data_IF_804865527357
#
_entry.id   IF_804865527357
#
_cell.length_a   1.000
_cell.length_b   1.000
_cell.length_c   1.000
_cell.angle_alpha   90.00
_cell.angle_beta   90.00
_cell.angle_gamma   90.00
#
_symmetry.space_group_name_H-M   'P 1'
#
loop_
_entity.id
_entity.type
_entity.pdbx_description
1 polymer ?
#
# COMPACT_ATOMS: atom_id res chain seq x y z
N UNK A 1 20.69 40.26 -28.84
CA UNK A 1 19.05 39.66 -28.09
C UNK A 1 18.92 38.34 -28.78
N UNK A 2 18.14 36.80 -28.23
CA UNK A 2 18.35 36.07 -28.20
C UNK A 2 17.61 35.63 -29.44
N UNK A 3 17.37 34.72 -30.34
CA UNK A 3 16.91 34.00 -31.42
C UNK A 3 15.66 33.40 -31.09
N UNK A 4 14.15 33.52 -31.50
CA UNK A 4 13.69 32.07 -30.73
C UNK A 4 14.04 30.87 -30.57
N UNK A 5 14.66 30.29 -31.67
CA UNK A 5 15.27 29.14 -32.00
C UNK A 5 16.18 29.02 -30.71
N UNK A 6 16.81 29.91 -30.19
CA UNK A 6 18.04 30.15 -28.91
C UNK A 6 16.97 29.97 -27.98
N UNK A 7 15.94 30.14 -27.37
CA UNK A 7 15.37 30.23 -26.42
C UNK A 7 14.33 29.14 -26.43
N UNK A 8 14.26 28.42 -27.71
CA UNK A 8 13.21 27.21 -27.45
C UNK A 8 14.17 26.08 -27.64
N UNK A 9 15.77 25.71 -27.65
CA UNK A 9 16.42 25.06 -27.43
C UNK A 9 16.99 25.23 -26.08
N UNK A 10 17.28 26.58 -25.16
CA UNK A 10 17.97 26.57 -24.11
C UNK A 10 16.42 26.06 -23.08
N UNK A 11 15.18 26.33 -23.51
CA UNK A 11 14.22 25.78 -22.75
C UNK A 11 14.03 23.80 -22.61
N UNK A 12 14.35 23.52 -23.86
CA UNK A 12 14.13 21.91 -23.98
C UNK A 12 15.45 21.22 -23.29
N UNK A 13 16.69 22.43 -23.20
CA UNK A 13 18.07 21.51 -22.78
C UNK A 13 17.60 21.35 -21.35
N UNK A 14 17.01 22.67 -21.05
CA UNK A 14 16.69 22.78 -19.32
C UNK A 14 15.88 21.48 -18.88
N UNK A 15 14.96 21.09 -19.50
CA UNK A 15 13.47 20.64 -19.19
C UNK A 15 13.93 18.87 -19.55
N UNK A 16 15.11 18.65 -20.03
CA UNK A 16 15.58 17.62 -20.30
C UNK A 16 16.61 17.09 -19.22
N UNK A 17 17.56 18.03 -18.85
CA UNK A 17 17.93 18.02 -17.70
C UNK A 17 17.89 18.01 -16.37
N UNK A 18 16.17 18.36 -16.21
CA UNK A 18 15.18 18.65 -15.13
C UNK A 18 14.66 16.84 -15.22
N UNK A 19 14.19 16.69 -16.54
CA UNK A 19 13.26 15.39 -16.48
C UNK A 19 14.17 14.07 -16.35
N UNK A 20 15.62 13.67 -17.11
CA UNK A 20 16.34 13.00 -16.46
C UNK A 20 16.50 12.79 -15.31
N UNK A 21 16.54 14.14 -14.33
CA UNK A 21 17.36 13.42 -12.39
C UNK A 21 16.08 13.64 -12.19
N UNK A 22 14.70 13.36 -12.01
CA UNK A 22 13.50 13.36 -11.64
C UNK A 22 13.38 11.50 -12.09
N UNK A 23 13.40 11.38 -13.37
CA UNK A 23 13.46 9.94 -13.46
C UNK A 23 14.52 9.23 -12.95
N UNK A 24 15.60 9.34 -12.49
CA UNK A 24 17.02 8.79 -11.85
C UNK A 24 16.11 8.63 -10.75
N UNK A 25 15.86 9.94 -10.05
CA UNK A 25 15.11 9.95 -8.28
C UNK A 25 14.07 9.11 -8.28
N UNK A 26 13.14 9.30 -8.92
CA UNK A 26 11.98 8.14 -9.21
C UNK A 26 12.61 6.62 -9.13
N UNK A 27 13.64 6.23 -10.13
CA UNK A 27 13.61 5.07 -10.04
C UNK A 27 14.36 4.54 -8.67
N UNK A 28 15.33 5.26 -8.11
CA UNK A 28 16.07 4.82 -6.91
C UNK A 28 15.00 4.65 -6.03
N UNK A 29 13.93 5.50 -6.04
CA UNK A 29 12.98 4.98 -4.91
C UNK A 29 12.00 3.74 -5.11
N UNK A 30 11.64 3.76 -6.14
CA UNK A 30 10.98 2.49 -6.52
C UNK A 30 11.63 1.51 -5.89
N UNK A 31 12.67 1.22 -6.75
CA UNK A 31 13.77 0.13 -6.27
C UNK A 31 14.18 0.12 -4.55
N UNK A 32 14.09 1.11 -4.01
CA UNK A 32 13.85 0.90 -1.94
C UNK A 32 12.63 0.62 -2.07
N UNK A 33 11.63 1.57 -2.54
CA UNK A 33 10.41 0.66 -2.07
C UNK A 33 10.08 -1.20 -1.80
N UNK A 34 10.24 -1.63 -3.64
CA UNK A 34 10.44 -2.84 -3.53
C UNK A 34 11.11 -3.86 -2.40
N UNK A 35 12.52 -3.26 -2.13
CA UNK A 35 13.08 -3.60 -1.48
C UNK A 35 12.89 -3.80 0.09
N UNK A 36 11.85 -2.64 0.54
CA UNK A 36 11.15 -2.49 1.56
C UNK A 36 10.15 -3.60 1.87
N UNK A 37 9.60 -3.50 1.21
CA UNK A 37 8.50 -4.52 0.61
C UNK A 37 8.76 -5.90 1.09
N UNK A 38 9.64 -6.38 0.20
CA UNK A 38 10.32 -7.76 0.29
C UNK A 38 11.17 -7.71 2.18
N UNK A 39 11.81 -6.99 2.19
CA UNK A 39 12.08 -7.07 4.01
C UNK A 39 10.98 -7.24 4.40
N UNK A 40 9.82 -6.69 4.44
CA UNK A 40 8.21 -6.56 5.56
C UNK A 40 7.82 -7.63 5.44
N UNK A 41 7.88 -8.50 4.04
CA UNK A 41 7.46 -10.14 3.77
C UNK A 41 8.51 -10.81 4.88
N UNK A 42 9.31 -11.04 4.69
CA UNK A 42 10.51 -11.98 5.20
C UNK A 42 10.17 -11.50 6.94
N UNK A 43 10.31 -10.25 7.33
CA UNK A 43 9.56 -9.74 8.68
C UNK A 43 8.57 -10.47 9.05
N UNK A 44 7.26 -10.42 8.45
CA UNK A 44 6.27 -10.70 8.29
C UNK A 44 6.17 -12.17 8.73
N UNK A 45 7.15 -13.04 7.74
CA UNK A 45 7.08 -14.61 8.29
C UNK A 45 7.50 -14.89 9.29
N UNK A 46 8.88 -14.56 9.98
CA UNK A 46 9.99 -14.58 10.83
C UNK A 46 8.64 -14.31 12.16
N UNK A 47 8.02 -13.20 12.30
CA UNK A 47 6.93 -12.85 13.35
C UNK A 47 6.36 -13.87 13.87
N UNK A 48 5.67 -14.62 12.08
CA UNK A 48 4.36 -15.65 12.27
C UNK A 48 5.31 -17.00 13.31
N UNK A 49 6.54 -17.17 12.78
CA UNK A 49 7.22 -18.30 13.01
C UNK A 49 7.77 -18.33 14.86
N UNK A 50 8.00 -16.89 14.66
CA UNK A 50 8.57 -16.88 16.34
C UNK A 50 6.75 -16.71 17.54
N UNK A 51 5.89 -16.14 16.85
CA UNK A 51 4.21 -16.32 17.36
C UNK A 51 3.78 -17.79 17.49
N UNK A 52 4.03 -18.69 16.77
CA UNK A 52 3.91 -20.06 17.05
C UNK A 52 5.45 -20.65 17.51
N UNK A 53 6.65 -20.28 17.73
CA UNK A 53 7.05 -21.11 18.53
C UNK A 53 7.18 -20.75 20.28
N UNK A 54 6.64 -19.24 20.25
CA UNK A 54 5.89 -18.95 21.47
C UNK A 54 4.60 -19.59 22.12
N UNK A 55 3.92 -20.02 21.20
CA UNK A 55 2.60 -20.75 21.21
C UNK A 55 3.18 -21.86 21.87
N UNK A 56 3.98 -22.66 21.62
CA UNK A 56 4.33 -24.21 22.20
C UNK A 56 5.09 -24.05 23.65
N UNK A 57 5.91 -22.95 23.52
CA UNK A 57 6.98 -22.77 24.64
C UNK A 57 6.00 -22.39 25.67
N UNK A 58 4.52 -21.71 25.85
CA UNK A 58 4.03 -20.91 26.88
C UNK A 58 3.12 -21.57 27.90
N UNK A 59 3.26 -23.19 27.49
CA UNK A 59 3.11 -24.58 28.35
C UNK A 59 4.06 -25.31 29.57
N UNK A 60 5.20 -24.47 28.94
CA UNK A 60 6.63 -24.49 29.49
C UNK A 60 7.30 -23.81 30.32
N UNK A 61 7.42 -22.47 30.05
CA UNK A 61 7.88 -21.07 30.48
C UNK A 61 6.47 -19.61 30.22
N UNK A 62 6.84 -19.22 31.51
CA UNK A 62 5.97 -18.08 31.30
C UNK A 62 6.58 -16.75 30.28
N UNK A 63 5.83 -15.85 29.79
CA UNK A 63 5.60 -14.93 29.06
C UNK A 63 6.96 -14.03 29.67
N UNK A 64 6.92 -13.29 31.08
CA UNK A 64 7.43 -12.69 31.73
C UNK A 64 8.93 -13.02 32.21
N UNK A 65 8.98 -14.36 32.18
CA UNK A 65 10.03 -15.58 32.47
C UNK A 65 11.22 -15.44 31.17
N UNK A 66 10.32 -15.62 29.94
CA UNK A 66 11.03 -15.59 28.48
C UNK A 66 11.85 -14.18 27.81
N UNK A 67 11.03 -12.79 28.79
CA UNK A 67 11.50 -12.01 28.38
C UNK A 67 12.73 -11.47 29.26
N UNK A 68 13.07 -12.21 30.32
CA UNK A 68 13.78 -12.15 31.28
C UNK A 68 15.45 -12.86 30.60
N UNK A 69 14.91 -14.42 29.86
CA UNK A 69 16.30 -14.80 29.20
C UNK A 69 16.77 -14.55 27.96
N UNK A 70 15.63 -13.21 27.25
CA UNK A 70 16.03 -13.29 25.66
C UNK A 70 16.03 -11.71 25.95
N UNK A 71 16.24 -10.74 26.71
CA UNK A 71 16.47 -9.18 26.88
C UNK A 71 15.35 -8.80 25.93
N UNK A 72 13.65 -9.39 25.85
CA UNK A 72 12.28 -8.99 24.48
C UNK A 72 11.85 -8.52 25.69
N UNK A 73 10.93 -7.49 25.05
CA UNK A 73 10.20 -6.97 26.01
C UNK A 73 9.09 -7.92 25.94
N UNK A 74 8.07 -7.53 26.76
CA UNK A 74 7.21 -8.50 27.23
C UNK A 74 6.36 -8.57 26.53
N UNK A 75 5.98 -6.94 25.82
CA UNK A 75 5.06 -6.22 24.90
C UNK A 75 5.05 -6.82 24.01
N UNK A 76 6.17 -7.05 23.11
CA UNK A 76 6.99 -7.77 22.18
C UNK A 76 6.41 -8.91 21.77
N UNK A 77 6.75 -9.64 22.96
CA UNK A 77 6.65 -11.17 22.64
C UNK A 77 4.72 -11.30 22.84
N UNK A 78 4.06 -10.52 23.76
CA UNK A 78 2.65 -10.79 23.53
C UNK A 78 2.20 -9.92 21.93
N UNK A 79 2.75 -9.18 21.78
CA UNK A 79 2.13 -8.73 20.33
C UNK A 79 2.46 -10.17 19.26
N UNK A 80 3.70 -10.93 19.66
CA UNK A 80 3.46 -11.99 18.29
C UNK A 80 3.26 -13.02 18.46
N UNK A 81 2.69 -13.15 19.74
CA UNK A 81 1.17 -14.01 20.10
C UNK A 81 0.27 -13.16 19.75
N UNK A 82 -0.29 -12.29 19.77
CA UNK A 82 -1.79 -11.91 19.36
C UNK A 82 -2.03 -11.58 18.08
N UNK A 83 -0.76 -11.34 17.30
CA UNK A 83 -0.94 -11.60 15.85
C UNK A 83 -1.07 -13.01 14.97
N UNK A 84 -0.70 -13.88 16.13
CA UNK A 84 -0.69 -15.17 15.51
C UNK A 84 -2.35 -15.25 15.18
N UNK A 85 -2.63 -15.34 13.79
CA UNK A 85 -3.82 -15.63 13.48
C UNK A 85 -3.60 -17.51 13.49
N UNK A 86 -5.04 -17.56 14.70
CA UNK A 86 -4.87 -18.99 15.10
C UNK A 86 -5.56 -19.84 13.95
N UNK A 87 -4.21 -20.45 13.75
CA UNK A 87 -4.61 -21.90 12.20
C UNK A 87 -5.96 -22.70 13.07
N UNK A 88 -7.12 -22.69 13.57
CA UNK A 88 -7.96 -23.13 13.83
C UNK A 88 -8.40 -24.09 12.71
N UNK A 89 -8.48 -25.11 13.68
CA UNK A 89 -7.66 -26.19 12.19
C UNK A 89 -9.26 -26.50 11.49
N UNK A 90 -8.99 -26.25 10.10
CA UNK A 90 -9.71 -27.03 8.85
C UNK A 90 -10.18 -27.97 9.05
N UNK A 91 -11.22 -27.91 9.91
CA UNK A 91 -12.25 -29.37 10.42
C UNK A 91 -12.70 -30.00 8.91
N UNK A 92 -12.17 -30.76 8.22
CA UNK A 92 -12.60 -30.96 6.83
C UNK A 92 -14.06 -32.07 7.52
N UNK A 93 -15.27 -31.03 6.84
CA UNK A 93 -16.47 -31.99 6.75
C UNK A 93 -16.67 -32.58 5.11
N UNK A 94 -15.97 -34.21 4.95
CA UNK A 94 -16.32 -34.96 4.23
C UNK A 94 -17.66 -35.21 3.89
N UNK A 95 -18.68 -35.06 3.02
CA UNK A 95 -19.56 -35.78 2.95
C UNK A 95 -20.20 -35.45 1.25
N UNK A 96 -19.41 -36.39 0.40
CA UNK A 96 -19.85 -36.78 -0.36
C UNK A 96 -21.26 -36.27 -1.40
N UNK A 97 -21.06 -36.46 -2.54
CA UNK A 97 -22.44 -35.90 -3.79
C UNK A 97 -21.90 -35.33 -5.08
N UNK A 98 -21.01 -36.16 -5.79
CA UNK A 98 -21.45 -35.79 -7.40
C UNK A 98 -22.36 -36.72 -7.87
N UNK A 99 -22.44 -36.85 -9.08
CA UNK A 99 -22.77 -35.31 -10.01
C UNK A 99 -24.24 -35.62 -11.14
N UNK A 100 -24.36 -34.45 -11.66
CA UNK A 100 -25.68 -34.41 -12.57
C UNK A 100 -25.79 -32.94 -13.50
N UNK A 101 -25.18 -33.30 -14.80
CA UNK A 101 -25.45 -32.66 -15.96
C UNK A 101 -26.11 -33.51 -16.78
N UNK A 102 -26.51 -33.60 -17.82
CA UNK A 102 -26.80 -31.81 -18.15
C UNK A 102 -28.34 -31.78 -19.44
N UNK A 103 -28.71 -31.26 -19.23
CA UNK A 103 -29.76 -30.52 -20.62
C UNK A 103 -29.80 -29.07 -20.40
N UNK A 104 -30.44 -28.61 -22.21
CA UNK A 104 -30.79 -27.84 -23.22
C UNK A 104 -29.68 -26.77 -22.94
N UNK A 105 -29.25 -26.45 -24.22
CA UNK A 105 -29.13 -25.38 -25.43
C UNK A 105 -30.29 -24.50 -25.34
N UNK A 106 -30.50 -23.42 -26.02
CA UNK A 106 -29.86 -21.94 -26.35
C UNK A 106 -31.34 -21.32 -26.49
N UNK A 107 -31.12 -19.87 -25.88
CA UNK A 107 -32.32 -18.83 -26.04
C UNK A 107 -31.18 -17.61 -26.08
N UNK A 108 -30.54 -16.89 -27.86
CA UNK A 108 -30.61 -15.91 -27.76
C UNK A 108 -31.61 -14.36 -27.22
N UNK A 109 -30.57 -13.50 -26.76
CA UNK A 109 -31.16 -12.30 -26.56
C UNK A 109 -30.44 -11.10 -26.07
N UNK A 110 -29.92 -10.16 -27.06
CA UNK A 110 -30.44 -9.19 -27.88
C UNK A 110 -29.53 -8.05 -26.58
N UNK A 111 -28.85 -6.99 -26.93
CA UNK A 111 -28.63 -5.95 -26.56
C UNK A 111 -28.95 -5.41 -25.66
N UNK A 112 -28.16 -4.45 -24.69
CA UNK A 112 -28.63 -3.41 -24.44
C UNK A 112 -27.81 -2.81 -23.79
N UNK A 113 -27.45 -1.72 -25.08
CA UNK A 113 -26.10 -0.95 -24.57
C UNK A 113 -26.61 0.43 -23.59
N UNK A 114 -25.85 0.15 -22.45
CA UNK A 114 -25.54 1.04 -21.62
C UNK A 114 -24.69 2.52 -22.07
N UNK A 115 -24.97 3.53 -22.97
CA UNK A 115 -24.42 4.61 -22.99
C UNK A 115 -24.27 5.71 -21.59
N UNK A 116 -22.99 5.26 -20.76
CA UNK A 116 -22.77 6.46 -19.71
C UNK A 116 -22.35 7.27 -20.25
N UNK A 117 -23.49 8.55 -20.13
CA UNK A 117 -22.74 10.00 -20.82
C UNK A 117 -22.13 10.93 -19.92
N UNK A 118 -20.98 11.38 -19.71
CA UNK A 118 -20.35 12.25 -18.55
C UNK A 118 -20.42 13.27 -18.39
N UNK A 119 -21.72 13.72 -17.44
CA UNK A 119 -21.86 14.81 -17.05
C UNK A 119 -21.01 15.96 -16.90
N UNK A 120 -21.15 17.24 -17.50
CA UNK A 120 -19.73 18.10 -17.92
C UNK A 120 -19.64 18.61 -16.13
N UNK A 121 -18.52 18.98 -15.67
CA UNK A 121 -18.79 19.54 -14.44
C UNK A 121 -18.33 21.09 -14.94
N UNK A 122 -19.52 21.90 -14.19
CA UNK A 122 -19.72 23.35 -14.53
C UNK A 122 -18.37 24.04 -13.85
N UNK A 123 -17.43 24.81 -14.52
CA UNK A 123 -16.53 25.80 -13.35
C UNK A 123 -16.84 26.35 -12.40
N UNK A 124 -17.23 26.65 -11.23
CA UNK A 124 -17.49 27.74 -10.03
C UNK A 124 -16.25 29.39 -10.52
N UNK A 125 -17.25 29.77 -10.75
CA UNK A 125 -16.51 31.19 -10.73
C UNK A 125 -15.50 31.90 -9.69
N UNK A 126 -14.36 32.52 -9.67
CA UNK A 126 -13.42 32.80 -8.77
C UNK A 126 -13.70 33.81 -8.07
N UNK A 127 -13.59 33.58 -6.38
CA UNK A 127 -13.47 34.72 -5.56
C UNK A 127 -12.18 35.36 -5.16
N UNK A 128 -12.53 36.56 -6.09
CA UNK A 128 -11.35 37.58 -5.67
C UNK A 128 -11.32 37.77 -4.57
N UNK A 129 -10.44 37.64 -3.29
CA UNK A 129 -10.40 38.24 -2.22
C UNK A 129 -9.15 38.66 -1.66
N UNK A 130 -8.37 40.06 -2.16
CA UNK A 130 -7.26 40.54 -1.70
C UNK A 130 -7.85 41.36 -0.20
N UNK A 131 -7.03 40.71 1.01
CA UNK A 131 -6.84 40.69 1.99
C UNK A 131 -5.51 40.57 2.23
N UNK A 132 -5.15 42.26 1.97
CA UNK A 132 -3.74 42.72 2.82
C UNK A 132 -3.79 42.83 4.14
N UNK A 133 -3.47 41.74 5.47
CA UNK A 133 -3.30 41.81 6.74
C UNK A 133 -2.24 41.37 7.34
N UNK A 134 -1.59 42.67 7.27
CA UNK A 134 -0.24 42.46 8.41
C UNK A 134 -0.24 41.81 9.44
N UNK A 135 0.63 41.28 9.85
CA UNK A 135 1.27 40.23 11.27
C UNK A 135 2.25 41.08 11.44
N UNK A 136 2.12 42.18 12.13
CA UNK A 136 3.10 42.33 13.20
C UNK A 136 3.92 41.49 14.39
N UNK A 137 5.15 40.55 14.49
CA UNK A 137 5.88 40.97 15.52
C UNK A 137 7.39 40.45 15.16
N UNK A 138 8.17 41.21 15.41
CA UNK A 138 9.66 40.89 16.03
C UNK A 138 10.48 42.11 16.16
N UNK A 139 10.69 42.21 17.35
CA UNK A 139 11.93 43.26 17.87
C UNK A 139 12.11 43.43 19.52
N UNK A 140 13.35 43.42 20.23
CA UNK A 140 14.41 42.37 20.33
C UNK A 140 14.60 41.72 21.29
#
# INVERSE_FOLDING_TARGET
>A
MATPEQIRQRVEDADTARSVRRAAAAQQIGVLAQRRAGIVAQLEDVERELGDVLAEAQDVIGIDELAGFTDLKPADLSGWLAGRRPTRGRRRKSSTGTPREPNSRPVTSRNSTVTRTPTPREPAPAEDSDSTGQGVTAAP
#
